data_IF_066938805696
#
_entry.id   IF_066938805696
#
_cell.length_a   1.000
_cell.length_b   1.000
_cell.length_c   1.000
_cell.angle_alpha   90.00
_cell.angle_beta   90.00
_cell.angle_gamma   90.00
#
_symmetry.space_group_name_H-M   'P 1'
#
loop_
_entity.id
_entity.type
_entity.pdbx_description
1 polymer ?
#
# COMPACT_ATOMS: atom_id res chain seq x y z
N UNK A 1 -17.06 -8.22 15.03
CA UNK A 1 -16.27 -8.35 16.10
C UNK A 1 -14.83 -8.52 15.69
N UNK A 2 -13.74 -8.31 16.33
CA UNK A 2 -12.28 -7.87 15.70
C UNK A 2 -11.77 -9.61 15.91
N UNK A 3 -12.16 -10.39 16.89
CA UNK A 3 -11.78 -11.84 16.67
C UNK A 3 -13.37 -12.86 17.14
N UNK A 4 -13.71 -13.82 16.12
CA UNK A 4 -14.30 -14.38 16.70
C UNK A 4 -14.60 -15.60 17.51
N UNK A 5 -13.04 -15.97 17.71
CA UNK A 5 -12.90 -16.85 18.48
C UNK A 5 -13.06 -16.69 19.88
N UNK A 6 -12.37 -15.75 20.17
CA UNK A 6 -12.28 -14.85 21.45
C UNK A 6 -13.37 -13.88 21.92
N UNK A 7 -14.65 -14.12 20.99
CA UNK A 7 -15.34 -12.84 21.06
C UNK A 7 -15.47 -11.22 21.10
N UNK A 8 -14.26 -10.98 20.99
CA UNK A 8 -13.03 -9.32 21.24
C UNK A 8 -14.12 -8.76 20.41
N UNK A 9 -14.97 -7.96 21.03
CA UNK A 9 -15.25 -6.63 20.13
C UNK A 9 -14.84 -5.48 19.34
N UNK A 10 -15.36 -5.06 18.28
CA UNK A 10 -14.13 -4.14 17.93
C UNK A 10 -14.70 -2.65 18.20
N UNK A 11 -13.47 -2.18 18.13
CA UNK A 11 -13.32 -0.88 19.20
C UNK A 11 -12.54 0.58 18.36
N UNK A 12 -12.89 1.79 18.89
CA UNK A 12 -12.10 2.58 17.72
C UNK A 12 -10.31 2.06 17.50
N UNK A 13 -9.67 1.54 18.35
CA UNK A 13 -8.17 1.18 18.17
C UNK A 13 -7.78 -0.23 17.72
N UNK A 14 -8.97 -0.76 17.09
CA UNK A 14 -8.76 -2.05 16.68
C UNK A 14 -7.81 -1.67 15.25
N UNK A 15 -6.87 -2.19 15.16
CA UNK A 15 -5.72 -2.09 13.59
C UNK A 15 -6.78 -3.09 12.80
N UNK A 16 -6.31 -3.08 11.61
CA UNK A 16 -6.90 -4.32 10.25
C UNK A 16 -5.61 -3.90 9.45
N UNK A 17 -5.12 -5.06 8.99
CA UNK A 17 -4.61 -4.63 7.69
C UNK A 17 -4.66 -3.69 6.48
N UNK A 18 -4.04 -2.77 6.66
CA UNK A 18 -4.69 -1.70 5.40
C UNK A 18 -4.07 -2.25 3.62
N UNK A 19 -4.07 -3.19 3.64
CA UNK A 19 -3.12 -3.53 2.55
C UNK A 19 -2.51 -2.71 1.55
N UNK A 20 -3.44 -2.42 0.31
CA UNK A 20 -2.62 -1.68 -0.62
C UNK A 20 -2.84 -0.40 -0.60
N UNK A 21 -3.67 0.25 0.21
CA UNK A 21 -3.64 1.45 0.77
C UNK A 21 -2.13 2.19 1.11
N UNK A 22 -1.11 0.66 1.60
CA UNK A 22 -0.07 1.56 1.88
C UNK A 22 1.08 2.26 0.79
N UNK A 23 0.85 1.72 -0.01
CA UNK A 23 1.20 1.97 -1.66
C UNK A 23 1.53 3.73 -1.22
N UNK A 24 0.29 4.61 -1.05
CA UNK A 24 0.31 5.82 -0.77
C UNK A 24 1.58 6.32 -0.08
N UNK A 25 2.01 6.26 1.37
CA UNK A 25 3.20 6.03 2.29
C UNK A 25 4.38 5.87 1.28
N UNK A 26 4.48 4.51 0.43
CA UNK A 26 5.66 4.17 -0.02
C UNK A 26 5.84 5.23 -1.17
N UNK A 27 4.89 5.80 -1.99
CA UNK A 27 4.96 6.45 -2.99
C UNK A 27 5.84 8.72 -2.54
N UNK A 28 4.68 8.58 -1.15
CA UNK A 28 5.83 10.03 -0.35
C UNK A 28 6.96 9.65 -0.01
N UNK A 29 7.50 8.32 0.09
CA UNK A 29 9.13 8.29 0.82
C UNK A 29 9.66 8.80 -0.38
N UNK A 30 9.47 7.45 -1.88
CA UNK A 30 9.92 7.84 -3.21
C UNK A 30 9.74 9.79 -3.31
N UNK A 31 8.62 10.65 -2.98
CA UNK A 31 9.08 11.87 -3.53
C UNK A 31 9.74 12.48 -2.64
N UNK A 32 9.99 12.28 -1.13
CA UNK A 32 11.06 12.90 -0.30
C UNK A 32 12.18 12.41 -1.10
N UNK A 33 12.53 12.03 -1.48
CA UNK A 33 13.91 11.46 -2.66
C UNK A 33 14.10 11.99 -3.80
N UNK A 34 12.96 12.31 -4.08
CA UNK A 34 12.79 13.52 -5.20
C UNK A 34 12.91 14.87 -4.85
N UNK A 35 12.31 14.89 -3.56
CA UNK A 35 12.63 16.65 -3.10
C UNK A 35 13.77 16.74 -3.08
N UNK A 36 15.14 15.76 -2.22
CA UNK A 36 15.92 16.15 -2.15
C UNK A 36 17.09 15.71 -3.00
N UNK A 37 16.56 15.41 -4.34
CA UNK A 37 17.59 15.98 -5.57
C UNK A 37 18.17 14.31 -5.36
N UNK A 38 18.26 13.16 -4.91
CA UNK A 38 18.40 11.68 -5.03
C UNK A 38 18.34 10.76 -6.10
N UNK A 39 16.43 11.21 -6.38
CA UNK A 39 15.95 10.41 -7.50
C UNK A 39 15.39 11.31 -8.65
N UNK A 40 15.14 10.99 -9.60
CA UNK A 40 14.14 12.28 -10.14
C UNK A 40 12.79 10.88 -11.07
N UNK A 41 11.82 11.34 -11.43
CA UNK A 41 10.97 10.61 -11.78
C UNK A 41 11.22 9.79 -13.25
N UNK A 42 12.20 10.45 -13.92
CA UNK A 42 13.19 10.00 -15.04
C UNK A 42 13.89 9.14 -14.58
N UNK A 43 14.51 8.76 -13.61
CA UNK A 43 15.48 7.97 -13.53
C UNK A 43 14.74 6.44 -13.59
N UNK A 44 15.89 5.92 -14.09
CA UNK A 44 15.49 4.45 -14.74
C UNK A 44 15.53 2.98 -13.55
N UNK A 45 14.90 2.42 -13.57
CA UNK A 45 15.01 0.97 -12.66
C UNK A 45 16.26 0.44 -12.95
N UNK A 46 17.06 0.76 -13.87
CA UNK A 46 18.18 0.54 -14.37
C UNK A 46 19.73 0.67 -12.88
N UNK A 47 19.49 1.66 -12.58
CA UNK A 47 20.16 1.99 -12.19
C UNK A 47 20.32 1.44 -10.46
N UNK A 48 19.44 0.62 -10.56
CA UNK A 48 18.95 -0.10 -9.19
C UNK A 48 18.96 -1.60 -9.54
N UNK A 49 18.34 -2.30 -9.75
CA UNK A 49 17.92 -3.49 -10.53
C UNK A 49 18.58 -3.79 -12.10
N UNK A 50 19.56 -3.67 -12.52
CA UNK A 50 20.29 -3.91 -14.01
C UNK A 50 19.30 -5.30 -14.21
N UNK A 51 19.60 -6.22 -13.53
CA UNK A 51 18.80 -7.44 -13.91
C UNK A 51 17.35 -7.33 -13.74
N UNK A 52 16.33 -6.47 -13.91
CA UNK A 52 15.23 -6.71 -13.97
C UNK A 52 15.06 -6.46 -15.46
N UNK A 53 14.10 -7.30 -15.37
CA UNK A 53 13.19 -6.99 -17.37
C UNK A 53 13.29 -6.08 -17.50
N UNK A 54 13.49 -5.18 -18.86
CA UNK A 54 13.45 -4.13 -19.22
C UNK A 54 13.94 -3.02 -18.45
N UNK A 55 15.17 -2.64 -17.58
CA UNK A 55 15.12 -1.95 -16.26
C UNK A 55 16.08 -0.89 -16.98
N UNK A 56 16.09 -0.42 -18.26
CA UNK A 56 16.29 1.14 -19.03
C UNK A 56 15.43 1.25 -19.61
N UNK A 57 14.02 0.60 -19.84
CA UNK A 57 13.34 1.14 -19.97
C UNK A 57 12.08 1.63 -19.68
N UNK A 58 12.43 1.22 -17.98
CA UNK A 58 11.36 1.43 -16.77
C UNK A 58 11.65 2.82 -16.35
N UNK A 59 11.11 3.69 -15.97
CA UNK A 59 11.52 4.60 -15.29
C UNK A 59 10.71 4.65 -13.69
N UNK A 60 10.97 5.36 -13.06
CA UNK A 60 10.27 5.73 -11.29
C UNK A 60 8.70 6.02 -11.50
N UNK A 61 8.49 7.09 -13.00
CA UNK A 61 7.00 7.29 -12.73
C UNK A 61 6.41 6.21 -13.21
N UNK A 62 6.99 5.49 -14.24
CA UNK A 62 6.48 3.94 -14.80
C UNK A 62 5.94 2.98 -13.67
N UNK A 63 6.81 2.95 -12.59
CA UNK A 63 6.51 2.04 -11.18
C UNK A 63 5.69 2.85 -10.73
N UNK A 64 5.45 4.14 -9.90
CA UNK A 64 4.50 4.64 -9.42
C UNK A 64 3.30 5.17 -10.00
N UNK A 65 3.16 4.60 -11.25
CA UNK A 65 1.89 4.68 -12.09
C UNK A 65 1.10 3.11 -12.35
N UNK A 66 2.18 2.33 -12.28
CA UNK A 66 1.45 0.75 -12.60
C UNK A 66 1.60 1.25 -14.14
N UNK A 67 2.64 1.23 -14.49
CA UNK A 67 2.55 1.13 -16.07
C UNK A 67 4.21 0.63 -16.44
N UNK A 68 4.91 -0.21 -15.89
CA UNK A 68 6.46 -0.24 -15.98
C UNK A 68 6.16 -1.52 -16.70
N UNK A 69 5.20 -2.54 -16.98
CA UNK A 69 4.55 -4.01 -17.14
C UNK A 69 5.46 -5.05 -16.67
N UNK A 70 5.92 -4.69 -15.06
CA UNK A 70 6.25 -5.61 -14.30
C UNK A 70 5.48 -6.61 -13.79
N UNK A 71 6.04 -7.90 -13.35
CA UNK A 71 4.90 -8.53 -12.69
C UNK A 71 5.03 -9.82 -12.20
N UNK A 72 4.91 -10.33 -11.66
CA UNK A 72 5.45 -12.01 -10.77
C UNK A 72 4.53 -12.70 -11.38
N UNK A 73 5.36 -14.21 -12.08
CA UNK A 73 4.84 -15.32 -12.69
C UNK A 73 3.63 -16.01 -11.80
N UNK A 74 2.96 -16.60 -11.99
CA UNK A 74 1.72 -17.43 -11.45
C UNK A 74 1.93 -18.44 -10.44
N UNK A 75 3.42 -18.61 -10.60
CA UNK A 75 3.66 -19.46 -8.93
C UNK A 75 4.80 -19.07 -8.19
N UNK A 76 4.98 -17.81 -8.70
CA UNK A 76 5.64 -16.85 -7.15
C UNK A 76 4.99 -16.96 -5.75
N UNK A 77 6.68 -17.68 -5.50
CA UNK A 77 6.71 -18.00 -4.01
C UNK A 77 7.98 -17.22 -3.29
N UNK A 78 7.41 -16.43 -2.17
CA UNK A 78 7.93 -14.88 -1.28
C UNK A 78 9.34 -16.28 -1.29
N UNK A 79 10.23 -15.38 -0.64
CA UNK A 79 11.59 -15.86 0.07
C UNK A 79 11.25 -16.10 1.48
N UNK A 80 12.06 -16.84 1.68
CA UNK A 80 12.07 -17.00 3.17
C UNK A 80 12.12 -15.65 3.92
N UNK A 81 11.46 -15.69 5.50
CA UNK A 81 11.78 -14.61 5.92
C UNK A 81 13.40 -14.06 6.10
N UNK A 82 13.75 -12.61 5.84
CA UNK A 82 15.03 -12.46 6.02
C UNK A 82 15.21 -11.09 5.96
N UNK A 83 16.30 -10.19 5.78
CA UNK A 83 15.39 -8.36 5.69
C UNK A 83 15.20 -8.12 4.11
N UNK A 84 14.87 -6.59 4.22
CA UNK A 84 14.28 -6.22 2.79
C UNK A 84 14.70 -6.29 1.61
N UNK A 85 16.23 -6.11 1.67
CA UNK A 85 17.03 -5.99 0.16
C UNK A 85 16.94 -7.98 -0.29
N UNK A 86 16.46 -8.94 0.86
CA UNK A 86 16.66 -9.97 0.23
C UNK A 86 15.08 -10.60 -0.74
N UNK A 87 14.02 -9.68 0.15
CA UNK A 87 12.85 -9.91 -0.78
C UNK A 87 12.80 -9.33 -1.84
N UNK A 88 13.18 -8.19 -1.98
CA UNK A 88 13.80 -7.04 -3.00
C UNK A 88 14.42 -8.01 -3.84
N UNK A 89 15.40 -8.64 -3.91
CA UNK A 89 16.45 -9.21 -4.54
C UNK A 89 15.99 -10.69 -5.56
N UNK A 90 14.57 -11.10 -4.61
CA UNK A 90 14.43 -12.18 -4.93
C UNK A 90 13.11 -12.23 -5.76
N UNK A 91 12.11 -10.89 -5.88
CA UNK A 91 11.22 -10.23 -6.04
C UNK A 91 11.96 -10.22 -8.18
N UNK A 92 13.14 -9.28 -7.49
CA UNK A 92 13.76 -8.47 -8.80
C UNK A 92 14.42 -10.37 -9.86
N UNK A 93 14.52 -11.34 -9.12
CA UNK A 93 14.51 -12.40 -9.86
C UNK A 93 13.59 -13.06 -10.64
N UNK A 94 12.84 -12.84 -9.95
CA UNK A 94 11.25 -13.91 -10.84
C UNK A 94 10.39 -13.30 -11.76
N UNK A 95 11.01 -11.32 -11.21
CA UNK A 95 10.54 -10.36 -11.85
C UNK A 95 9.91 -11.01 -13.71
N UNK A 96 8.83 -10.61 -14.57
CA UNK A 96 8.07 -11.01 -15.40
C UNK A 96 7.79 -9.69 -16.41
N UNK A 97 7.72 -9.68 -17.57
CA UNK A 97 7.41 -8.45 -18.48
C UNK A 97 6.16 -9.04 -18.92
N UNK A 98 5.00 -8.10 -18.56
CA UNK A 98 3.87 -8.64 -19.17
C UNK A 98 3.89 -8.72 -21.09
N UNK A 99 3.00 -9.53 -21.63
CA UNK A 99 2.92 -9.39 -22.97
C UNK A 99 2.62 -7.82 -24.16
N UNK A 100 2.26 -6.58 -23.30
CA UNK A 100 2.14 -5.52 -23.60
C UNK A 100 3.33 -4.80 -23.53
N UNK A 101 4.42 -5.48 -22.70
CA UNK A 101 5.51 -4.36 -21.88
C UNK A 101 5.13 -3.18 -21.60
N UNK A 102 6.12 -2.11 -21.07
CA UNK A 102 6.22 -0.61 -20.47
C UNK A 102 5.02 -0.24 -21.12
N UNK A 103 4.61 0.90 -20.38
CA UNK A 103 3.58 1.96 -21.10
C UNK A 103 1.94 1.29 -20.80
N UNK A 104 1.58 0.38 -20.77
CA UNK A 104 0.08 0.18 -20.50
C UNK A 104 0.02 -0.33 -19.00
N UNK A 105 -1.47 0.28 -18.75
CA UNK A 105 -1.79 0.03 -16.97
C UNK A 105 -1.84 -1.57 -17.02
N UNK A 106 -0.97 -2.02 -16.35
CA UNK A 106 -0.97 -3.15 -15.20
C UNK A 106 -0.83 -2.88 -13.92
N UNK A 107 -1.74 -3.28 -12.59
CA UNK A 107 -1.85 -2.73 -11.77
C UNK A 107 -0.92 -4.44 -11.08
N UNK A 108 0.37 -4.45 -10.55
CA UNK A 108 1.33 -5.04 -9.76
C UNK A 108 2.26 -4.36 -8.30
N UNK A 109 2.01 -5.32 -7.49
CA UNK A 109 2.63 -4.94 -6.50
C UNK A 109 4.02 -5.05 -6.24
N UNK A 110 4.93 -5.81 -7.28
CA UNK A 110 6.28 -5.69 -7.90
C UNK A 110 6.85 -4.01 -7.75
N UNK A 111 5.84 -3.49 -8.86
CA UNK A 111 5.84 -2.04 -9.06
C UNK A 111 6.86 -1.18 -7.32
N UNK A 112 6.16 -1.43 -6.16
CA UNK A 112 6.11 -0.73 -5.14
C UNK A 112 7.56 -1.47 -4.06
N UNK A 113 7.63 -2.75 -4.20
CA UNK A 113 8.52 -3.50 -4.51
C UNK A 113 9.69 -2.96 -4.48
N UNK A 114 9.58 -2.90 -5.55
CA UNK A 114 10.80 -2.29 -6.65
C UNK A 114 11.48 -0.80 -5.47
N UNK A 115 10.25 0.17 -5.56
CA UNK A 115 10.26 1.41 -5.13
C UNK A 115 10.91 1.24 -3.65
N UNK A 116 10.37 0.53 -2.57
CA UNK A 116 10.81 0.14 -1.37
C UNK A 116 12.46 -0.23 -1.62
N UNK A 117 12.73 -1.17 -1.99
CA UNK A 117 13.92 -1.45 -2.79
C UNK A 117 14.84 0.04 -3.45
N UNK A 118 14.72 0.92 -3.80
CA UNK A 118 15.13 1.61 -4.45
C UNK A 118 15.82 3.08 -3.04
N UNK A 119 14.21 2.64 -2.32
CA UNK A 119 14.31 3.28 -1.19
C UNK A 119 15.52 3.10 0.08
N UNK A 120 15.53 1.87 -0.01
CA UNK A 120 16.46 1.21 1.12
C UNK A 120 18.35 1.29 0.50
N UNK A 121 17.97 1.28 -0.97
CA UNK A 121 19.71 1.38 -1.40
C UNK A 121 19.73 2.69 -1.53
N UNK A 122 19.07 4.02 -1.46
CA UNK A 122 19.55 5.03 -1.53
C UNK A 122 19.66 5.64 0.24
N UNK A 123 19.12 5.20 1.09
CA UNK A 123 19.31 5.65 2.02
C UNK A 123 19.94 4.84 3.56
N UNK A 124 20.28 3.46 2.89
CA UNK A 124 20.68 2.59 4.10
C UNK A 124 19.73 2.32 5.00
N UNK A 125 18.59 2.78 5.08
CA UNK A 125 17.71 2.42 5.88
C UNK A 125 16.79 1.29 5.61
N UNK A 126 16.05 0.30 6.61
CA UNK A 126 14.91 -0.52 6.27
C UNK A 126 13.98 0.34 6.22
N UNK A 127 13.46 -0.52 5.19
CA UNK A 127 11.00 -0.07 5.12
C UNK A 127 10.97 0.51 6.45
N UNK A 128 10.64 -0.04 7.06
CA UNK A 128 10.37 0.40 8.83
C UNK A 128 10.79 1.63 9.60
N UNK A 129 12.33 1.83 9.47
CA UNK A 129 12.99 3.00 9.81
C UNK A 129 12.53 4.06 8.80
N UNK A 130 12.48 3.80 7.32
CA UNK A 130 11.96 4.80 6.72
C UNK A 130 10.39 5.22 7.11
N UNK A 131 10.09 4.34 7.57
CA UNK A 131 8.49 4.34 7.70
C UNK A 131 8.22 5.31 9.04
N UNK A 132 8.89 4.21 9.80
CA UNK A 132 8.73 5.29 11.05
C UNK A 132 9.20 6.81 11.72
N UNK A 133 9.88 7.19 10.66
CA UNK A 133 10.58 8.77 10.73
C UNK A 133 10.20 9.69 9.47
N UNK A 134 9.08 9.01 9.13
CA UNK A 134 8.38 9.71 7.94
C UNK A 134 6.99 9.71 8.23
N UNK A 135 6.14 8.73 8.68
CA UNK A 135 4.76 9.10 9.78
C UNK A 135 4.94 8.60 10.86
N UNK A 136 5.34 7.34 11.40
CA UNK A 136 5.06 7.02 12.85
C UNK A 136 5.08 8.17 14.28
N UNK A 137 6.29 8.73 13.94
CA UNK A 137 7.24 9.27 15.01
C UNK A 137 6.54 10.51 14.62
N UNK A 138 6.73 11.43 13.29
CA UNK A 138 5.64 12.82 13.93
C UNK A 138 4.83 12.79 13.48
N UNK A 139 4.10 12.04 13.61
CA UNK A 139 2.25 12.02 13.75
C UNK A 139 1.94 10.99 14.55
N UNK A 140 3.18 10.72 15.80
CA UNK A 140 2.36 10.58 16.95
C UNK A 140 1.27 9.12 16.45
N UNK A 141 1.98 8.06 15.71
CA UNK A 141 0.92 6.74 15.37
C UNK A 141 1.45 5.67 16.44
N UNK A 142 0.19 5.22 17.08
CA UNK A 142 0.50 4.95 18.64
C UNK A 142 -0.61 2.93 18.19
N UNK A 143 -1.37 3.10 17.05
CA UNK A 143 -1.89 1.74 16.81
C UNK A 143 -1.88 1.79 15.20
N UNK A 144 -0.45 1.55 14.84
CA UNK A 144 0.35 1.28 13.81
C UNK A 144 1.55 0.12 13.89
N UNK A 145 1.26 -1.01 13.19
CA UNK A 145 2.31 -2.41 13.19
C UNK A 145 2.65 -2.81 11.81
N UNK A 146 3.60 -3.29 11.30
CA UNK A 146 3.98 -4.64 10.61
C UNK A 146 3.14 -5.54 10.78
N UNK A 147 2.75 -6.27 9.83
CA UNK A 147 1.70 -7.59 9.50
C UNK A 147 2.85 -8.86 10.24
N UNK A 148 4.14 -8.47 10.04
CA UNK A 148 5.07 -9.71 10.69
C UNK A 148 5.52 -9.86 11.98
N UNK A 149 5.22 -8.84 12.45
CA UNK A 149 5.37 -8.24 13.70
C UNK A 149 4.43 -9.74 14.67
N UNK A 150 5.27 -10.07 16.15
CA UNK A 150 3.99 -10.92 16.96
C UNK A 150 3.17 -10.22 17.23
N UNK A 151 1.83 -10.91 16.76
CA UNK A 151 0.20 -10.61 16.36
C UNK A 151 -0.41 -9.89 18.56
N UNK A 152 -0.81 -9.06 18.51
CA UNK A 152 -1.06 -8.22 19.82
C UNK A 152 -2.77 -8.19 19.85
N UNK A 153 -3.54 -7.88 21.08
CA UNK A 153 -4.73 -7.69 21.36
C UNK A 153 -5.94 -7.15 20.16
N UNK A 154 -5.29 -5.80 20.01
CA UNK A 154 -5.77 -4.85 19.22
C UNK A 154 -5.39 -4.95 18.03
N UNK A 155 -4.80 -5.94 17.28
CA UNK A 155 -4.74 -6.42 15.31
C UNK A 155 -5.92 -7.77 15.63
N UNK A 156 -6.94 -7.20 14.55
CA UNK A 156 -8.01 -8.11 14.18
C UNK A 156 -7.77 -8.98 13.42
N UNK A 157 -8.32 -9.99 13.63
CA UNK A 157 -8.42 -11.07 13.02
C UNK A 157 -8.73 -11.34 11.56
N UNK A 158 -8.07 -11.25 10.19
CA UNK A 158 -8.70 -11.49 9.04
C UNK A 158 -9.52 -12.82 8.76
N UNK A 159 -10.88 -12.93 8.61
CA UNK A 159 -11.32 -14.53 7.40
C UNK A 159 -11.17 -14.39 6.35
N UNK A 160 -11.19 -15.29 5.98
CA UNK A 160 -11.92 -15.74 4.58
C UNK A 160 -13.61 -15.47 4.62
N UNK A 161 -13.87 -14.82 3.79
CA UNK A 161 -15.10 -14.51 2.77
C UNK A 161 -15.99 -15.63 2.40
N UNK A 162 -17.33 -16.34 2.89
CA UNK A 162 -18.29 -17.52 2.66
C UNK A 162 -19.18 -16.66 2.16
N UNK A 163 -19.54 -16.83 0.60
CA UNK A 163 -20.20 -16.07 -0.34
C UNK A 163 -21.42 -16.51 0.00
N UNK A 164 -21.75 -17.81 0.13
CA UNK A 164 -23.41 -18.61 -0.10
C UNK A 164 -24.20 -18.19 1.68
N UNK A 165 -23.04 -17.52 2.86
CA UNK A 165 -23.69 -17.42 3.77
C UNK A 165 -23.59 -15.43 4.10
N UNK A 166 -22.86 -14.76 3.08
CA UNK A 166 -22.29 -13.68 3.76
C UNK A 166 -21.92 -13.39 4.62
N UNK A 167 -21.52 -14.42 5.48
CA UNK A 167 -20.57 -14.53 6.48
C UNK A 167 -18.93 -14.76 6.43
N UNK A 168 -18.30 -14.13 7.60
CA UNK A 168 -16.60 -14.21 7.64
C UNK A 168 -16.87 -15.94 8.22
N UNK A 169 -15.91 -16.66 7.12
CA UNK A 169 -15.45 -18.08 7.22
C UNK A 169 -14.24 -18.50 8.78
N UNK A 170 -13.57 -19.07 8.01
CA UNK A 170 -12.17 -19.50 9.18
C UNK A 170 -11.21 -18.47 9.00
N UNK A 171 -10.33 -18.42 9.94
CA UNK A 171 -9.19 -17.36 10.34
C UNK A 171 -8.28 -17.42 8.78
N UNK A 172 -7.96 -16.10 8.16
CA UNK A 172 -7.10 -16.84 6.86
C UNK A 172 -5.53 -15.78 8.16
N UNK A 173 -4.55 -17.05 7.56
CA UNK A 173 -3.57 -17.42 7.84
C UNK A 173 -2.21 -17.05 7.34
N UNK A 174 -1.66 -15.50 8.02
CA UNK A 174 -0.65 -14.90 6.98
C UNK A 174 1.07 -15.52 7.72
N UNK A 175 1.80 -16.62 7.02
CA UNK A 175 2.74 -16.70 7.56
C UNK A 175 3.67 -15.57 7.58
N UNK A 176 5.46 -14.97 8.31
CA UNK A 176 6.07 -13.93 8.20
C UNK A 176 6.60 -13.66 6.84
N UNK A 177 7.21 -14.42 6.21
CA UNK A 177 7.40 -14.39 5.07
C UNK A 177 6.75 -13.72 3.63
N UNK A 178 5.02 -14.52 3.83
CA UNK A 178 4.02 -13.77 2.86
C UNK A 178 3.52 -12.64 3.41
N UNK A 179 3.21 -12.10 4.81
CA UNK A 179 3.42 -10.75 4.78
C UNK A 179 4.62 -9.64 4.39
N UNK A 180 5.65 -10.31 4.69
CA UNK A 180 6.80 -9.02 4.58
C UNK A 180 7.21 -9.52 3.13
N UNK A 181 6.61 -10.34 2.26
CA UNK A 181 6.76 -10.30 0.62
C UNK A 181 5.92 -9.43 0.26
N UNK A 182 5.26 -8.21 1.12
CA UNK A 182 5.02 -7.43 0.54
C UNK A 182 5.02 -5.68 1.06
N UNK A 183 6.14 -5.83 1.31
CA UNK A 183 7.45 -4.84 1.25
C UNK A 183 6.74 -3.44 0.95
N UNK A 184 6.31 -2.68 1.77
CA UNK A 184 5.82 -1.69 0.52
C UNK A 184 4.90 -1.41 0.13
N UNK A 185 3.80 -2.26 -0.02
CA UNK A 185 2.81 -2.95 -0.76
C UNK A 185 1.27 -2.77 -0.06
N UNK A 186 1.72 -3.64 1.35
CA UNK A 186 0.21 -4.17 1.87
C UNK A 186 0.58 -4.63 3.76
N UNK A 187 1.67 -4.39 4.35
CA UNK A 187 2.46 -5.20 5.26
C UNK A 187 1.43 -4.26 6.66
N UNK A 188 1.03 -3.49 6.55
CA UNK A 188 0.98 -2.90 7.90
C UNK A 188 -0.61 -2.56 8.19
N UNK A 189 -0.75 -2.66 8.90
CA UNK A 189 -1.94 -2.84 10.03
C UNK A 189 -1.97 -1.56 10.84
N UNK A 190 -3.21 -0.84 10.66
CA UNK A 190 -3.31 0.66 11.21
C UNK A 190 -4.99 0.72 11.72
N UNK A 191 -5.27 1.47 12.94
CA UNK A 191 -6.50 1.18 13.41
C UNK A 191 -7.17 3.14 12.24
N UNK A 192 -8.20 3.61 12.44
CA UNK A 192 -9.04 3.68 11.76
C UNK A 192 -8.31 5.57 11.79
N UNK A 193 -8.43 5.88 13.08
CA UNK A 193 -7.43 7.07 13.64
C UNK A 193 -5.94 7.42 13.19
N UNK A 194 -4.95 6.47 12.99
CA UNK A 194 -3.26 6.97 12.40
C UNK A 194 -3.73 7.10 10.86
N UNK A 195 -4.45 5.62 10.54
CA UNK A 195 -5.41 5.83 8.87
C UNK A 195 -5.61 7.08 8.21
N UNK A 196 -6.20 8.15 8.86
CA UNK A 196 -6.66 9.40 8.92
C UNK A 196 -5.55 10.32 9.28
N UNK A 197 -5.03 10.26 10.31
CA UNK A 197 -3.22 10.96 10.66
C UNK A 197 -2.46 11.16 9.52
N UNK A 198 -2.37 9.86 8.98
CA UNK A 198 -1.31 9.99 7.73
C UNK A 198 -2.13 10.14 6.35
N UNK A 199 -3.66 9.59 6.06
CA UNK A 199 -3.97 10.68 4.92
C UNK A 199 -4.19 12.47 4.90
N UNK A 200 -4.72 12.68 6.27
CA UNK A 200 -4.71 13.64 6.19
C UNK A 200 -3.23 14.71 5.94
N UNK A 201 -2.27 14.41 6.49
CA UNK A 201 -0.65 14.41 6.60
C UNK A 201 -0.31 14.82 5.32
N UNK A 202 -0.61 13.88 4.12
CA UNK A 202 -0.33 13.71 3.24
C UNK A 202 -1.01 14.85 2.10
N UNK A 203 -2.34 14.91 2.46
CA UNK A 203 -2.73 16.43 1.99
C UNK A 203 -2.70 17.68 2.41
N UNK A 204 -2.11 17.90 3.59
CA UNK A 204 -1.60 18.95 4.49
C UNK A 204 -0.18 19.58 4.58
N UNK A 205 0.86 18.66 4.95
CA UNK A 205 2.14 19.03 5.45
C UNK A 205 2.83 18.12 4.85
N UNK A 206 3.11 16.69 3.99
CA UNK A 206 3.97 16.23 4.26
C UNK A 206 4.40 16.28 2.21
N UNK A 207 3.41 16.64 1.55
CA UNK A 207 3.75 17.31 -0.08
C UNK A 207 2.96 18.45 0.28
N UNK A 208 3.75 19.23 -0.75
CA UNK A 208 3.58 20.62 -1.31
C UNK A 208 2.24 20.69 -2.09
N UNK A 209 1.66 21.49 -2.66
CA UNK A 209 0.43 21.00 -4.08
C UNK A 209 1.44 20.66 -5.35
N UNK A 210 2.81 21.08 -5.40
CA UNK A 210 3.12 21.05 -6.89
C UNK A 210 3.52 19.76 -6.78
N UNK A 211 4.31 18.92 -5.33
CA UNK A 211 4.43 17.31 -5.57
C UNK A 211 3.33 16.63 -5.36
N UNK A 212 2.23 16.92 -4.84
CA UNK A 212 1.38 16.09 -4.63
C UNK A 212 0.44 16.46 -6.59
N UNK A 213 0.50 17.29 -6.78
CA UNK A 213 0.28 17.64 -8.45
C UNK A 213 1.25 16.25 -9.42
N UNK A 214 2.89 16.25 -8.88
CA UNK A 214 3.77 15.82 -9.46
C UNK A 214 3.42 14.21 -9.27
N UNK A 215 3.13 13.75 -7.80
CA UNK A 215 2.58 12.52 -7.42
C UNK A 215 1.68 11.78 -8.06
N UNK A 216 0.54 12.37 -7.57
CA UNK A 216 -0.96 12.03 -8.05
C UNK A 216 -1.61 12.19 -9.47
N UNK A 217 -1.07 13.07 -10.27
CA UNK A 217 -1.20 12.99 -11.92
C UNK A 217 -1.56 11.64 -12.27
N UNK A 218 -2.11 11.23 -12.91
CA UNK A 218 -2.17 9.92 -13.35
C UNK A 218 -1.56 9.99 -14.32
N UNK A 219 -0.79 8.60 -14.64
CA UNK A 219 0.15 8.18 -15.71
C UNK A 219 -1.14 7.21 -16.71
N UNK A 220 -1.85 7.01 -16.55
CA UNK A 220 -2.78 5.96 -17.26
C UNK A 220 -4.04 6.35 -17.44
N UNK A 221 -4.90 5.40 -18.27
CA UNK A 221 -6.77 5.37 -17.68
C UNK A 221 -7.12 5.28 -16.65
N UNK A 222 -6.57 4.36 -16.19
CA UNK A 222 -7.33 4.10 -14.97
C UNK A 222 -7.20 4.62 -13.50
N UNK A 223 -6.61 6.23 -13.90
CA UNK A 223 -6.69 6.87 -13.22
C UNK A 223 -5.45 7.31 -11.75
N UNK A 224 -4.86 5.92 -12.21
CA UNK A 224 -4.02 5.47 -11.09
C UNK A 224 -2.48 6.47 -10.96
N UNK A 225 -2.16 7.41 -9.84
CA UNK A 225 -1.13 7.58 -9.79
C UNK A 225 -0.40 8.14 -8.11
N UNK A 226 0.63 7.28 -7.98
CA UNK A 226 1.88 7.59 -6.62
C UNK A 226 1.01 6.74 -5.74
N UNK A 227 0.17 5.43 -5.81
CA UNK A 227 -0.32 4.53 -4.89
C UNK A 227 -2.32 5.33 -4.76
N UNK A 228 -2.66 6.97 -5.27
CA UNK A 228 -3.66 7.03 -5.15
C UNK A 228 -4.57 6.55 -6.44
N UNK A 229 -6.05 6.57 -6.20
CA UNK A 229 -6.96 6.69 -7.52
C UNK A 229 -7.33 8.54 -7.14
N UNK A 230 -6.99 9.21 -8.57
CA UNK A 230 -6.88 11.05 -8.22
C UNK A 230 -8.53 10.90 -8.93
N UNK A 231 -9.96 11.63 -8.38
CA UNK A 231 -10.92 11.52 -8.39
C UNK A 231 -11.48 12.62 -8.36
N UNK A 232 -12.84 12.96 -7.79
CA UNK A 232 -13.09 14.32 -7.26
C UNK A 232 -12.62 14.43 -5.17
N UNK A 233 -12.23 13.22 -5.02
CA UNK A 233 -11.75 12.67 -3.92
C UNK A 233 -10.58 12.29 -4.43
N UNK A 234 -9.59 11.69 -3.17
CA UNK A 234 -8.56 10.78 -3.59
C UNK A 234 -9.15 9.38 -2.54
N UNK A 235 -8.46 8.51 -3.63
CA UNK A 235 -9.04 7.33 -3.36
C UNK A 235 -7.39 6.27 -2.86
N UNK A 236 -7.78 5.35 -1.97
CA UNK A 236 -7.32 4.28 -2.12
C UNK A 236 -8.26 2.68 -1.75
N UNK A 237 -7.76 1.42 -1.84
CA UNK A 237 -8.13 0.22 -1.54
C UNK A 237 -7.32 -0.23 -1.48
N UNK A 238 -7.16 -1.23 0.03
CA UNK A 238 -7.30 -2.83 0.37
C UNK A 238 -7.79 -4.03 0.52
N UNK A 239 -7.16 -5.05 0.05
CA UNK A 239 -7.70 -5.96 -0.19
C UNK A 239 -6.54 -7.09 0.03
N UNK A 240 -6.61 -7.83 0.92
CA UNK A 240 -5.39 -8.91 1.60
C UNK A 240 -6.23 -10.07 2.30
N UNK A 241 -5.23 -10.94 2.81
CA UNK A 241 -4.91 -11.60 3.83
C UNK A 241 -6.49 -11.22 4.73
N UNK A 242 -7.64 -11.91 4.02
CA UNK A 242 -8.69 -11.45 5.39
C UNK A 242 -9.41 -10.34 5.63
N UNK A 243 -8.82 -9.04 4.95
CA UNK A 243 -8.89 -7.69 4.94
C UNK A 243 -9.64 -7.23 3.95
N UNK A 244 -10.48 -6.14 3.90
CA UNK A 244 -10.76 -4.98 3.26
C UNK A 244 -11.23 -3.63 3.64
N UNK A 245 -10.02 -3.02 3.07
CA UNK A 245 -9.88 -1.70 3.33
C UNK A 245 -10.37 0.00 2.34
N UNK A 246 -11.14 0.57 2.42
CA UNK A 246 -11.69 1.82 1.61
C UNK A 246 -10.99 2.97 2.27
N UNK A 247 -10.10 3.52 2.02
CA UNK A 247 -10.58 5.27 2.35
C UNK A 247 -10.38 5.85 1.37
N UNK A 248 -11.03 6.82 1.56
CA UNK A 248 -11.86 8.18 0.82
C UNK A 248 -11.60 9.82 1.51
N UNK A 249 -10.57 10.68 0.56
CA UNK A 249 -9.96 11.56 1.55
C UNK A 249 -10.62 12.90 0.93
N UNK A 250 -10.99 13.98 1.07
CA UNK A 250 -11.04 15.37 0.39
C UNK A 250 -9.77 15.91 0.13
N UNK A 251 -9.43 16.88 -0.90
CA UNK A 251 -8.15 17.05 -1.04
C UNK A 251 -7.45 18.14 -0.22
N UNK A 252 -8.19 19.11 0.73
CA UNK A 252 -7.53 19.54 1.75
C UNK A 252 -7.40 19.02 2.85
N UNK A 253 -7.92 17.22 3.16
CA UNK A 253 -7.70 16.10 4.22
C UNK A 253 -8.23 16.43 5.39
N UNK A 254 -9.59 17.20 5.58
CA UNK A 254 -10.31 17.69 6.35
C UNK A 254 -11.33 16.70 6.72
N UNK A 255 -12.03 15.69 6.01
CA UNK A 255 -13.05 15.35 5.67
C UNK A 255 -12.40 13.84 5.26
N UNK A 256 -13.16 12.46 5.68
CA UNK A 256 -12.72 11.70 5.40
C UNK A 256 -13.61 10.72 5.81
N UNK A 257 -13.55 9.20 4.73
CA UNK A 257 -14.40 8.50 4.82
C UNK A 257 -13.73 7.30 4.80
N UNK A 258 -13.32 6.41 5.76
CA UNK A 258 -12.66 5.02 5.86
C UNK A 258 -13.28 3.96 6.81
N UNK A 259 -13.38 2.73 5.34
CA UNK A 259 -14.54 1.91 6.09
C UNK A 259 -12.96 0.92 6.12
N UNK A 260 -12.78 -0.10 7.13
CA UNK A 260 -12.50 -1.29 7.35
C UNK A 260 -13.00 -2.59 7.97
N UNK A 261 -12.41 -3.33 7.39
CA UNK A 261 -13.69 -5.13 7.55
C UNK A 261 -12.77 -5.90 7.38
N UNK A 262 -12.49 -6.72 8.57
CA UNK A 262 -11.93 -7.86 8.64
C UNK A 262 -12.39 -9.46 7.85
N UNK A 263 -13.34 -9.05 6.95
CA UNK A 263 -14.02 -10.38 6.05
C UNK A 263 -13.92 -9.76 4.88
N UNK A 264 -13.17 -9.96 3.55
CA UNK A 264 -12.94 -9.83 2.54
C UNK A 264 -14.97 -9.80 1.30
N UNK A 265 -15.49 -9.03 2.16
CA UNK A 265 -17.07 -8.47 1.54
C UNK A 265 -17.20 -8.53 0.36
N UNK A 266 -16.31 -7.64 -0.72
CA UNK A 266 -16.18 -7.50 -2.13
C UNK A 266 -17.81 -6.29 -2.42
N UNK A 267 -17.88 -6.68 -3.44
CA UNK A 267 -18.77 -5.47 -3.61
C UNK A 267 -19.72 -5.00 -3.00
N UNK A 268 -20.36 -5.14 -1.58
CA UNK A 268 -21.23 -4.59 -1.31
C UNK A 268 -20.46 -3.62 0.17
N UNK A 269 -19.41 -3.84 0.40
CA UNK A 269 -18.48 -2.66 0.87
C UNK A 269 -18.06 -1.55 0.46
N UNK A 270 -17.97 -1.86 -0.99
CA UNK A 270 -17.50 -1.02 -2.11
C UNK A 270 -18.43 0.15 -2.14
N UNK A 271 -19.50 -0.47 -2.61
CA UNK A 271 -21.10 0.11 -1.92
C UNK A 271 -21.62 1.35 -1.31
N UNK A 272 -21.34 0.52 0.28
CA UNK A 272 -21.46 0.97 1.16
C UNK A 272 -20.56 2.34 1.23
N UNK A 273 -19.36 2.08 1.06
CA UNK A 273 -18.03 3.42 1.15
C UNK A 273 -18.35 4.44 -0.08
N UNK A 274 -19.03 4.09 -1.33
CA UNK A 274 -18.97 5.24 -2.28
C UNK A 274 -20.30 5.67 -1.76
N UNK A 275 -21.56 5.51 -1.31
CA UNK A 275 -22.62 5.79 -0.64
C UNK A 275 -22.32 7.41 0.66
N UNK A 276 -21.33 7.07 1.59
CA UNK A 276 -21.06 7.52 2.48
C UNK A 276 -20.36 8.76 2.09
N UNK A 277 -19.44 8.31 1.15
CA UNK A 277 -18.50 9.25 0.30
C UNK A 277 -19.37 10.23 0.08
N UNK A 278 -20.89 9.55 -1.15
CA UNK A 278 -21.37 11.44 -1.55
C UNK A 278 -21.96 11.80 -0.20
N UNK A 279 -22.41 11.11 0.90
CA UNK A 279 -22.98 11.86 1.99
C UNK A 279 -22.05 12.58 2.62
N UNK A 280 -20.82 12.91 2.81
CA UNK A 280 -19.73 13.29 3.88
C UNK A 280 -18.76 14.01 3.23
N UNK A 281 -18.77 13.42 2.03
CA UNK A 281 -17.37 14.37 1.43
C UNK A 281 -18.13 15.40 0.40
N UNK A 282 -17.30 16.54 -0.09
CA UNK A 282 -17.65 17.54 -0.85
C UNK A 282 -17.76 16.88 -2.55
#
# INVERSE_FOLDING_TARGET
>A
MANIATRQPVTATTMYEIDSIQKVMTAVMVMRQIRAGKLRMTTTLHRFFPKAPNSRGITIRQLLDMTSGLTYPKDFRPAPYHDDLGVVNHAVAEAKQTATGNGTWHYSGLNFVLLSGILIKLTGQTYAQLFATTFSTPLHLTHTRFAYETPTADMATGYHFVPATQRPGRPFVTGAALAHAELGTGQVYMDVADLYRVEAAIQTKLLTPAEKQTLFTPGSVSTYGGGLYHRTVDAANGYGYGFQSHMRISHNGQDAVIVMNNSAMGKPLLSATVQLTQMYLP
#
